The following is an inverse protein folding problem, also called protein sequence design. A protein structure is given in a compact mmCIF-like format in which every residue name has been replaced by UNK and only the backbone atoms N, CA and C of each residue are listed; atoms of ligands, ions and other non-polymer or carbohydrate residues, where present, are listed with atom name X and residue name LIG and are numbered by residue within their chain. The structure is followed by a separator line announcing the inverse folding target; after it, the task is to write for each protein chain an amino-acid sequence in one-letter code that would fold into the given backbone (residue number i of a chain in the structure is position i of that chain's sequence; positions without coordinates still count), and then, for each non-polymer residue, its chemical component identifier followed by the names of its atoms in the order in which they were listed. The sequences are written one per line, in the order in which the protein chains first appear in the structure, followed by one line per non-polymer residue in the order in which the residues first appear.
data_IF_529767093648
#
_entry.id   IF_529767093648
#
_cell.length_a   1.000
_cell.length_b   1.000
_cell.length_c   1.000
_cell.angle_alpha   90.00
_cell.angle_beta   90.00
_cell.angle_gamma   90.00
#
_symmetry.space_group_name_H-M   'P 1'
#
loop_
_entity.id
_entity.type
_entity.pdbx_description
1 polymer ?
#
# COMPACT_ATOMS: atom_id res chain seq x y z
N UNK A 1 1.04 -22.74 19.14
CA UNK A 1 0.73 -21.61 18.10
C UNK A 1 0.98 -20.57 18.43
N UNK A 2 2.58 -19.80 18.06
CA UNK A 2 2.60 -18.78 18.64
C UNK A 2 2.06 -17.32 17.72
N UNK A 3 1.32 -16.84 18.48
CA UNK A 3 0.27 -15.64 18.36
C UNK A 3 1.46 -14.33 17.99
N UNK A 4 1.94 -14.57 16.56
CA UNK A 4 2.39 -13.19 16.16
C UNK A 4 1.90 -12.19 16.18
N UNK A 5 2.26 -10.97 17.49
CA UNK A 5 0.84 -10.06 17.63
C UNK A 5 1.29 -9.10 17.04
N UNK A 6 0.92 -8.41 16.13
CA UNK A 6 0.70 -7.62 15.26
C UNK A 6 0.71 -6.37 15.68
N UNK A 7 1.75 -5.09 15.55
CA UNK A 7 2.06 -4.13 16.14
C UNK A 7 1.47 -3.61 15.50
N UNK A 8 0.34 -3.26 15.30
CA UNK A 8 -0.38 -2.49 14.47
C UNK A 8 -0.61 -1.22 15.19
N UNK A 9 -0.09 0.50 14.30
CA UNK A 9 0.40 1.60 14.78
C UNK A 9 -1.16 2.55 14.10
N UNK A 10 -1.77 2.87 14.24
CA UNK A 10 -3.21 3.52 14.31
C UNK A 10 -2.71 4.60 14.71
N UNK A 11 -1.80 5.58 13.58
CA UNK A 11 -1.77 7.51 14.24
C UNK A 11 -3.16 7.53 13.90
N UNK A 12 -3.89 8.82 14.75
CA UNK A 12 -4.41 9.96 14.60
C UNK A 12 -4.06 10.98 14.64
N UNK A 13 -3.03 11.44 14.37
CA UNK A 13 -2.29 12.41 14.69
C UNK A 13 -1.05 12.91 13.45
N UNK A 14 -1.27 12.38 12.68
CA UNK A 14 -0.31 12.76 11.53
C UNK A 14 -0.18 13.95 10.97
N UNK A 15 0.53 14.64 10.82
CA UNK A 15 0.42 16.09 10.36
C UNK A 15 0.59 16.31 8.79
N UNK A 16 1.38 15.13 8.33
CA UNK A 16 0.26 15.31 6.53
C UNK A 16 -0.75 15.18 6.15
N UNK A 17 -1.39 14.21 7.26
CA UNK A 17 -2.83 13.40 6.81
C UNK A 17 -3.42 13.44 7.89
N UNK A 18 -4.09 14.93 8.38
CA UNK A 18 -4.60 15.39 10.36
C UNK A 18 -6.27 14.72 9.68
N UNK A 19 -6.65 14.27 10.55
CA UNK A 19 -8.40 13.67 10.82
C UNK A 19 -8.81 12.33 9.77
N UNK A 20 -7.46 11.72 9.32
CA UNK A 20 -7.90 10.66 8.13
C UNK A 20 -7.71 9.28 9.20
N UNK A 21 -8.28 8.06 9.27
CA UNK A 21 -8.40 6.95 9.63
C UNK A 21 -6.83 6.32 9.32
N UNK A 22 -5.51 6.38 9.75
CA UNK A 22 -4.33 5.84 9.21
C UNK A 22 -4.12 4.41 9.57
N UNK A 23 -3.37 3.75 8.87
CA UNK A 23 -2.59 2.51 9.28
C UNK A 23 -1.00 2.52 8.90
N UNK A 24 -0.05 2.57 9.65
CA UNK A 24 1.36 1.98 8.95
C UNK A 24 2.01 0.83 9.50
N UNK A 25 2.44 -0.09 8.84
CA UNK A 25 2.57 -1.26 8.99
C UNK A 25 4.21 -1.15 8.47
N UNK A 26 4.71 -1.67 9.66
CA UNK A 26 6.45 -1.84 9.36
C UNK A 26 7.13 -2.93 9.89
N UNK A 27 8.46 -3.21 9.48
CA UNK A 27 9.48 -4.16 9.99
C UNK A 27 9.01 -5.29 9.92
N UNK A 28 8.27 -6.66 10.97
CA UNK A 28 8.10 -7.87 10.85
C UNK A 28 6.75 -7.95 10.54
N UNK A 29 5.86 -7.20 10.38
CA UNK A 29 4.63 -6.90 10.16
C UNK A 29 4.47 -6.87 9.09
N UNK A 30 5.04 -6.53 8.11
CA UNK A 30 5.43 -6.90 6.58
C UNK A 30 5.68 -7.97 6.05
N UNK A 31 6.06 -9.13 6.61
CA UNK A 31 6.18 -10.59 6.30
C UNK A 31 4.65 -11.01 6.60
N UNK A 32 3.85 -10.96 7.15
CA UNK A 32 2.62 -11.24 7.24
C UNK A 32 1.82 -10.40 7.67
N UNK A 33 0.80 -9.68 6.85
CA UNK A 33 0.22 -9.01 6.56
C UNK A 33 -1.52 -9.73 6.92
N UNK A 34 -2.01 -9.58 7.82
CA UNK A 34 -3.28 -10.81 7.50
C UNK A 34 -4.14 -10.41 6.62
N UNK A 35 -4.96 -11.36 6.06
CA UNK A 35 -6.09 -10.58 5.20
C UNK A 35 -6.76 -10.16 5.95
N UNK A 36 -7.83 -9.89 7.62
CA UNK A 36 -8.68 -9.41 8.01
C UNK A 36 -7.90 -7.94 8.14
N UNK A 37 -7.19 -7.71 7.80
CA UNK A 37 -6.77 -5.80 7.94
C UNK A 37 -7.47 -5.45 6.84
N UNK A 38 -7.63 -6.12 5.86
CA UNK A 38 -8.22 -5.59 4.42
C UNK A 38 -9.90 -5.33 4.67
N UNK A 39 -10.02 -6.18 6.02
CA UNK A 39 -11.66 -5.73 6.36
C UNK A 39 -12.05 -4.55 7.29
N UNK A 40 -10.76 -3.43 6.89
CA UNK A 40 -10.62 -2.18 8.23
C UNK A 40 -11.45 -1.44 6.89
N UNK A 41 -12.43 -1.28 6.66
CA UNK A 41 -13.18 -0.78 5.72
C UNK A 41 -13.61 0.90 6.07
N UNK A 42 -12.81 1.15 6.76
CA UNK A 42 -12.86 3.12 7.53
C UNK A 42 -11.27 3.30 6.96
N UNK A 43 -10.56 2.82 6.68
CA UNK A 43 -9.69 3.12 6.56
C UNK A 43 -8.98 3.83 5.25
N UNK A 44 -8.64 4.77 5.57
CA UNK A 44 -8.04 6.20 4.55
C UNK A 44 -7.20 5.96 4.04
N UNK A 45 -5.96 6.06 5.19
CA UNK A 45 -4.53 6.07 4.65
C UNK A 45 -3.99 4.66 5.17
N UNK A 46 -3.35 3.65 4.67
CA UNK A 46 -2.74 2.62 4.40
C UNK A 46 -1.05 2.89 3.93
N UNK A 47 0.07 3.03 4.74
CA UNK A 47 1.01 3.05 4.80
C UNK A 47 1.60 1.29 5.01
N UNK A 48 2.42 1.05 4.17
CA UNK A 48 3.60 -0.50 4.28
C UNK A 48 4.63 0.23 3.41
N UNK A 49 5.67 1.31 3.45
CA UNK A 49 6.78 1.91 3.09
C UNK A 49 7.73 1.80 4.56
N UNK A 50 8.43 0.63 4.04
CA UNK A 50 9.66 0.88 5.33
C UNK A 50 10.47 1.84 5.42
N UNK A 51 10.50 1.97 6.88
CA UNK A 51 11.95 3.11 7.28
C UNK A 51 13.24 3.01 6.97
N UNK A 52 13.94 4.30 6.29
CA UNK A 52 15.09 4.24 5.24
C UNK A 52 16.18 3.55 6.44
N UNK A 53 16.28 3.12 7.82
CA UNK A 53 16.84 2.59 8.96
C UNK A 53 17.32 2.09 9.49
N UNK A 54 15.98 1.02 9.10
CA UNK A 54 15.83 -0.54 9.54
C UNK A 54 17.09 -1.50 9.14
N UNK A 55 17.92 -1.56 9.96
CA UNK A 55 18.86 -2.96 9.75
C UNK A 55 18.40 -4.46 9.14
N UNK A 56 17.28 -4.26 9.79
CA UNK A 56 16.31 -5.30 9.17
C UNK A 56 15.40 -4.78 7.80
N UNK A 57 15.96 -5.63 6.76
CA UNK A 57 15.03 -5.41 5.30
C UNK A 57 13.67 -5.88 5.27
N UNK A 58 12.32 -5.74 6.13
CA UNK A 58 11.29 -6.25 5.51
C UNK A 58 10.61 -5.43 4.28
N UNK A 59 10.23 -6.57 3.65
CA UNK A 59 10.02 -6.10 2.76
C UNK A 59 8.58 -6.93 1.69
N UNK A 60 7.27 -6.03 1.42
CA UNK A 60 6.18 -6.86 0.42
C UNK A 60 6.86 -7.43 -0.90
N UNK A 61 6.54 -8.87 -1.00
CA UNK A 61 6.90 -8.75 -2.76
C UNK A 61 5.71 -9.01 -3.36
N UNK A 62 4.15 -8.71 -3.16
CA UNK A 62 3.18 -8.59 -3.38
C UNK A 62 2.08 -7.87 -2.60
N UNK A 63 1.00 -7.08 -3.41
CA UNK A 63 -0.06 -6.77 -2.55
C UNK A 63 -1.15 -7.46 -2.93
N UNK A 64 -1.68 -8.63 -2.27
CA UNK A 64 -3.31 -9.31 -1.75
C UNK A 64 -3.98 -8.66 -2.78
N UNK A 65 -5.16 -9.69 -3.10
CA UNK A 65 -6.03 -8.83 -3.96
C UNK A 65 -6.98 -8.06 -3.06
N UNK A 66 -7.16 -8.67 -1.93
CA UNK A 66 -8.17 -8.13 -0.62
C UNK A 66 -7.72 -6.70 -0.67
N UNK A 67 -6.72 -6.09 -1.07
CA UNK A 67 -6.57 -4.50 -1.11
C UNK A 67 -7.61 -3.95 -1.98
N UNK A 68 -8.50 -4.22 -2.35
CA UNK A 68 -9.42 -4.08 -2.86
C UNK A 68 -11.01 -3.61 -1.87
N UNK A 69 -10.82 -4.27 -1.19
CA UNK A 69 -11.87 -4.28 0.03
C UNK A 69 -11.64 -2.76 0.76
N UNK A 70 -10.56 -2.05 0.51
CA UNK A 70 -10.38 -1.00 1.36
C UNK A 70 -10.91 0.50 0.44
N UNK A 71 -12.06 0.19 0.14
CA UNK A 71 -13.18 0.83 -0.79
C UNK A 71 -13.06 3.03 -0.15
N UNK A 72 -12.74 3.34 1.01
CA UNK A 72 -12.61 4.44 1.60
C UNK A 72 -11.18 4.54 1.57
N UNK A 73 -10.45 3.86 1.18
CA UNK A 73 -8.43 4.49 0.91
C UNK A 73 -8.62 5.68 -0.29
N UNK A 74 -8.06 6.80 0.17
CA UNK A 74 -7.24 7.68 -0.31
C UNK A 74 -6.19 7.70 -0.79
N UNK A 75 -5.05 7.11 0.17
CA UNK A 75 -3.88 7.15 0.04
C UNK A 75 -3.07 5.83 0.46
N UNK A 76 -2.29 5.54 -0.58
CA UNK A 76 -1.48 3.91 -0.34
C UNK A 76 -0.32 4.26 -0.92
N UNK A 77 0.67 4.37 0.73
CA UNK A 77 2.22 4.24 0.08
C UNK A 77 2.99 2.64 0.29
N UNK A 78 3.36 2.52 -0.72
CA UNK A 78 4.06 1.11 -1.07
C UNK A 78 5.48 1.48 -1.47
N UNK A 79 6.25 2.44 -1.45
CA UNK A 79 7.40 2.67 -1.69
C UNK A 79 8.30 1.94 -0.74
N UNK A 80 9.89 1.57 -1.58
CA UNK A 80 10.64 0.70 -1.06
C UNK A 80 10.48 -0.70 -0.91
N UNK A 81 9.97 -1.51 -1.89
CA UNK A 81 9.34 -2.90 -1.67
C UNK A 81 10.34 -3.94 -2.28
N UNK A 82 9.93 -5.34 -2.86
CA UNK A 82 10.12 -5.58 -3.73
C UNK A 82 8.80 -6.50 -4.29
N UNK A 83 8.16 -5.14 -4.44
CA UNK A 83 6.98 -5.64 -5.61
C UNK A 83 7.06 -5.67 -6.84
N UNK A 84 6.59 -6.98 -7.82
CA UNK A 84 6.84 -7.14 -8.93
C UNK A 84 5.69 -6.25 -10.09
N UNK A 85 4.57 -6.57 -9.31
CA UNK A 85 3.30 -6.13 -10.12
C UNK A 85 2.03 -5.68 -8.94
N UNK A 86 1.19 -5.07 -9.18
CA UNK A 86 -0.03 -4.47 -8.56
C UNK A 86 -1.34 -5.44 -8.89
N UNK A 87 -1.86 -5.90 -7.94
CA UNK A 87 -3.24 -6.61 -7.97
C UNK A 87 -4.19 -5.73 -9.16
N UNK A 88 -4.91 -6.40 -9.95
CA UNK A 88 -6.59 -5.62 -10.76
C UNK A 88 -7.26 -5.17 -9.63
N UNK A 89 -7.46 -5.84 -8.71
CA UNK A 89 -8.34 -5.40 -7.58
C UNK A 89 -7.66 -3.70 -6.86
N UNK A 90 -6.90 -3.48 -6.93
CA UNK A 90 -6.14 -1.59 -7.31
C UNK A 90 -7.48 -0.85 -7.52
N UNK A 91 -8.38 -1.39 -8.89
CA UNK A 91 -9.33 -0.57 -9.24
C UNK A 91 -9.83 -0.19 -8.70
N UNK A 92 -10.58 -1.11 -8.05
CA UNK A 92 -11.94 -0.71 -7.02
C UNK A 92 -11.76 0.13 -5.95
N UNK A 93 -10.15 0.76 -5.39
CA UNK A 93 -10.23 1.88 -4.91
C UNK A 93 -10.37 2.91 -5.57
N UNK A 94 -11.65 3.41 -5.58
CA UNK A 94 -12.24 4.52 -6.85
C UNK A 94 -12.17 6.03 -5.77
N UNK A 95 -12.00 5.96 -4.61
CA UNK A 95 -11.61 6.86 -3.97
C UNK A 95 -10.05 7.37 -3.36
N UNK A 96 -9.14 6.90 -4.02
CA UNK A 96 -7.92 6.81 -4.00
C UNK A 96 -7.12 7.87 -4.67
N UNK A 97 -6.95 8.80 -3.73
CA UNK A 97 -6.11 10.33 -4.50
C UNK A 97 -4.31 10.08 -4.91
N UNK A 98 -4.03 9.40 -4.00
CA UNK A 98 -2.64 9.33 -3.98
C UNK A 98 -2.13 8.01 -4.14
N UNK A 99 -1.43 7.29 -4.93
CA UNK A 99 -0.67 5.89 -5.17
C UNK A 99 1.05 6.46 -5.11
N UNK A 100 1.80 5.50 -4.08
CA UNK A 100 2.74 5.64 -4.21
C UNK A 100 3.70 4.53 -4.44
N UNK A 101 4.42 3.90 -4.99
CA UNK A 101 5.11 2.59 -5.68
C UNK A 101 6.25 2.57 -5.85
N UNK A 102 6.57 3.82 -5.62
CA UNK A 102 8.67 3.70 -6.46
C UNK A 102 9.19 3.05 -5.39
N UNK A 103 10.64 2.79 -6.11
CA UNK A 103 11.86 2.03 -5.57
C UNK A 103 11.07 0.44 -5.35
N UNK A 104 10.26 -0.13 -6.34
CA UNK A 104 9.99 -1.37 -6.53
C UNK A 104 10.64 -1.91 -7.78
N UNK A 105 10.25 -3.25 -8.05
CA UNK A 105 10.34 -3.82 -9.47
C UNK A 105 9.40 -4.09 -10.35
N UNK A 106 8.75 -2.91 -10.61
CA UNK A 106 7.11 -3.03 -11.21
C UNK A 106 7.35 -3.32 -12.56
N UNK A 107 6.96 -4.04 -13.47
CA UNK A 107 7.18 -4.13 -14.81
C UNK A 107 5.77 -3.29 -15.87
N UNK A 108 4.53 -3.59 -15.18
CA UNK A 108 3.68 -3.68 -15.87
C UNK A 108 2.64 -2.85 -14.48
N UNK A 109 2.01 -1.66 -15.01
CA UNK A 109 0.49 -1.48 -14.03
C UNK A 109 -0.69 -2.39 -14.73
N UNK A 110 -1.25 -3.04 -13.87
CA UNK A 110 -2.99 -3.85 -13.93
C UNK A 110 -3.16 -2.74 -14.91
N UNK A 111 -4.26 -2.74 -16.10
CA UNK A 111 -5.27 -1.83 -16.65
C UNK A 111 -5.87 -1.49 -15.76
N UNK A 112 -6.32 -2.11 -14.34
CA UNK A 112 -7.80 -1.49 -14.17
C UNK A 112 -7.10 -0.30 -12.93
N UNK A 113 -5.93 0.11 -13.20
CA UNK A 113 -5.26 1.57 -12.72
C UNK A 113 -6.23 2.88 -13.35
N UNK A 114 -6.63 2.34 -14.83
CA UNK A 114 -7.46 3.51 -15.42
C UNK A 114 -8.77 3.59 -14.75
N UNK A 115 -9.00 2.70 -13.81
CA UNK A 115 -10.65 3.00 -13.15
C UNK A 115 -10.77 3.85 -11.60
N UNK A 116 -8.84 4.39 -11.38
CA UNK A 116 -9.07 5.01 -10.62
C UNK A 116 -9.36 6.54 -10.56
N UNK A 117 -10.99 6.63 -10.89
CA UNK A 117 -11.16 8.37 -11.10
C UNK A 117 -10.44 9.04 -10.50
N UNK A 118 -10.80 9.60 -9.09
CA UNK A 118 -9.43 9.88 -8.22
C UNK A 118 -8.12 10.30 -7.84
N UNK A 119 -7.50 9.41 -8.76
CA UNK A 119 -6.28 9.04 -8.58
C UNK A 119 -5.46 10.90 -9.14
N UNK A 120 -4.89 11.50 -8.15
CA UNK A 120 -4.47 13.04 -8.60
C UNK A 120 -2.51 13.11 -8.34
N UNK A 121 -2.38 12.04 -7.84
CA UNK A 121 -0.50 11.66 -7.72
C UNK A 121 -0.41 10.00 -7.61
N UNK A 122 0.50 9.66 -8.74
CA UNK A 122 1.14 8.88 -8.95
C UNK A 122 2.09 8.83 -9.34
N UNK A 123 3.20 7.94 -8.25
CA UNK A 123 4.72 7.45 -8.28
C UNK A 123 5.27 6.26 -8.04
N UNK A 124 5.93 6.57 -9.49
CA UNK A 124 6.69 5.09 -9.86
C UNK A 124 7.62 4.88 -9.99
N UNK A 125 8.42 5.97 -9.65
CA UNK A 125 9.60 6.02 -9.94
C UNK A 125 10.83 5.02 -9.67
N UNK A 126 11.70 4.49 -10.04
CA UNK A 126 12.56 3.74 -9.41
C UNK A 126 11.87 2.18 -10.05
N UNK A 127 11.16 2.18 -11.02
CA UNK A 127 10.81 0.89 -11.05
C UNK A 127 11.01 0.44 -12.61
N UNK A 128 10.38 -1.11 -12.77
CA UNK A 128 11.00 -1.48 -14.21
C UNK A 128 10.37 -1.32 -15.37
N UNK A 129 8.95 -0.13 -15.46
CA UNK A 129 8.41 -0.25 -16.30
C UNK A 129 8.67 0.21 -17.36
N UNK A 130 8.29 -1.19 -18.54
CA UNK A 130 9.09 -1.28 -19.95
C UNK A 130 7.26 -0.71 -21.25
N UNK A 131 6.56 -0.75 -20.67
CA UNK A 131 5.79 -0.32 -20.88
C UNK A 131 4.08 0.28 -20.39
N UNK A 132 3.50 1.34 -20.55
CA UNK A 132 2.02 2.23 -20.37
C UNK A 132 1.83 2.13 -21.30
N UNK A 133 0.35 1.54 -21.14
CA UNK A 133 -0.82 1.20 -22.40
C UNK A 133 -1.08 2.69 -23.09
#
# INVERSE_FOLDING_TARGET
MAGTSLRLHIETEDREYPSMYKLKLQGKDLENVPAELFTLRELEVLCMSPDRQSSLNYKLCNVPPEIGYLTRLRILLLDTNDLHNLPAEIGSLTRLEKLSVSNNRIRQLPPTIGDLKNLHTLHLANNQLRRIY
#
